data_IF_782516052740
#
_entry.id   IF_782516052740
#
_cell.length_a   1.000
_cell.length_b   1.000
_cell.length_c   1.000
_cell.angle_alpha   90.00
_cell.angle_beta   90.00
_cell.angle_gamma   90.00
#
_symmetry.space_group_name_H-M   'P 1'
#
loop_
_entity.id
_entity.type
_entity.pdbx_description
1 polymer ?
#
# COMPACT_ATOMS: atom_id res chain seq x y z
N UNK A 1 4.76 -78.25 24.79
CA UNK A 1 5.94 -78.89 24.48
C UNK A 1 7.07 -77.68 23.55
N UNK A 2 7.84 -76.90 24.80
CA UNK A 2 8.84 -77.30 25.30
C UNK A 2 9.98 -78.43 24.42
N UNK A 3 11.16 -77.98 24.56
CA UNK A 3 12.27 -77.13 25.23
C UNK A 3 13.18 -76.56 24.62
N UNK A 4 14.06 -75.54 24.77
CA UNK A 4 15.62 -75.70 25.36
C UNK A 4 16.11 -75.14 24.04
N UNK A 5 16.99 -73.86 24.31
CA UNK A 5 18.18 -73.07 24.84
C UNK A 5 19.31 -73.08 25.04
N UNK A 6 20.30 -72.46 24.53
CA UNK A 6 21.77 -72.02 25.13
C UNK A 6 22.51 -70.79 24.38
N UNK A 7 22.82 -69.70 24.39
CA UNK A 7 23.48 -69.07 25.23
C UNK A 7 24.92 -68.41 24.36
N UNK A 8 25.57 -67.58 24.68
CA UNK A 8 25.69 -66.30 25.22
C UNK A 8 26.57 -65.01 24.61
N UNK A 9 25.91 -63.98 25.37
CA UNK A 9 27.09 -62.71 25.73
C UNK A 9 27.67 -61.81 24.78
N UNK A 10 26.92 -60.79 24.46
CA UNK A 10 27.58 -59.45 25.08
C UNK A 10 28.94 -59.02 25.75
N UNK A 11 28.56 -57.70 24.30
CA UNK A 11 28.84 -56.78 24.77
C UNK A 11 28.98 -54.96 24.06
N UNK A 12 28.39 -53.94 25.14
CA UNK A 12 27.88 -52.58 24.94
C UNK A 12 29.43 -51.69 24.56
N UNK A 13 28.86 -50.93 23.69
CA UNK A 13 29.48 -49.52 24.19
C UNK A 13 30.25 -48.31 22.80
N UNK A 14 29.59 -47.21 22.56
CA UNK A 14 30.44 -46.37 22.59
C UNK A 14 30.64 -45.61 20.92
N UNK A 15 29.56 -44.61 20.49
CA UNK A 15 30.00 -43.70 19.95
C UNK A 15 31.20 -42.74 18.99
N UNK A 16 30.41 -42.23 17.88
CA UNK A 16 30.25 -41.96 16.78
C UNK A 16 30.91 -40.42 17.06
N UNK A 17 32.11 -39.36 16.63
CA UNK A 17 32.72 -38.41 16.62
C UNK A 17 31.94 -37.62 15.71
N UNK A 18 31.71 -36.08 16.41
CA UNK A 18 31.55 -34.90 15.34
C UNK A 18 32.05 -34.90 14.00
N UNK A 19 31.70 -34.05 13.65
CA UNK A 19 32.13 -33.07 13.27
C UNK A 19 31.32 -31.48 12.73
N UNK A 20 32.00 -30.34 12.55
CA UNK A 20 31.20 -29.01 12.76
C UNK A 20 30.43 -28.57 11.32
N UNK A 21 29.49 -28.05 11.66
CA UNK A 21 28.60 -27.40 10.54
C UNK A 21 27.77 -26.30 10.67
N UNK A 22 27.85 -25.01 11.22
CA UNK A 22 27.62 -23.79 11.49
C UNK A 22 26.00 -23.20 10.62
N UNK A 23 25.14 -23.63 11.61
CA UNK A 23 23.65 -23.41 10.64
C UNK A 23 22.60 -21.84 11.56
N UNK A 24 23.57 -21.28 11.94
CA UNK A 24 23.29 -20.00 12.53
C UNK A 24 23.81 -18.60 11.48
N UNK A 25 24.82 -18.53 10.51
CA UNK A 25 25.21 -17.46 9.64
C UNK A 25 24.56 -17.39 8.67
N UNK A 26 23.46 -17.74 8.30
CA UNK A 26 22.71 -17.41 6.93
C UNK A 26 21.55 -16.82 7.10
N UNK A 27 21.00 -16.89 8.35
CA UNK A 27 20.04 -15.91 8.80
C UNK A 27 20.35 -14.45 9.39
N UNK A 28 21.64 -14.28 9.45
CA UNK A 28 21.67 -12.70 10.07
C UNK A 28 22.26 -11.98 8.78
N UNK A 29 23.29 -12.80 7.94
CA UNK A 29 23.46 -12.31 6.73
C UNK A 29 22.10 -11.92 5.97
N UNK A 30 21.62 -12.50 5.44
CA UNK A 30 20.07 -12.08 4.80
C UNK A 30 19.19 -11.26 5.17
N UNK A 31 19.19 -11.11 7.26
CA UNK A 31 18.77 -9.75 7.77
C UNK A 31 19.42 -8.47 7.68
N UNK A 32 20.69 -8.51 7.62
CA UNK A 32 22.20 -7.69 7.55
C UNK A 32 21.61 -7.16 5.82
N UNK A 33 21.66 -7.76 5.06
CA UNK A 33 21.15 -7.64 3.45
C UNK A 33 20.49 -6.58 3.17
N UNK A 34 19.04 -7.54 3.87
CA UNK A 34 17.61 -6.48 4.13
C UNK A 34 18.16 -5.29 4.51
N UNK A 35 18.56 -5.12 5.90
CA UNK A 35 19.18 -3.55 6.39
C UNK A 35 20.03 -3.02 6.09
N UNK A 36 20.59 -3.13 4.93
CA UNK A 36 21.43 -2.57 3.85
C UNK A 36 20.92 -2.21 2.85
N UNK A 37 19.84 -2.98 2.45
CA UNK A 37 18.72 -2.45 0.73
C UNK A 37 18.14 -1.59 1.46
N UNK A 38 17.84 -1.53 2.42
CA UNK A 38 16.89 -0.59 3.33
C UNK A 38 17.48 0.93 3.33
N UNK A 39 18.98 0.79 3.84
CA UNK A 39 19.68 2.22 3.89
C UNK A 39 20.13 2.95 2.84
N UNK A 40 20.39 1.69 1.80
CA UNK A 40 20.48 2.48 0.33
C UNK A 40 19.50 2.70 -0.58
N UNK A 41 18.05 1.98 0.10
CA UNK A 41 16.53 2.43 -0.70
C UNK A 41 16.57 4.11 -0.10
N UNK A 42 17.30 4.27 1.21
CA UNK A 42 16.01 5.13 2.23
C UNK A 42 17.34 6.58 1.89
N UNK A 43 18.86 5.81 1.26
CA UNK A 43 19.71 7.11 0.76
C UNK A 43 19.36 7.93 -0.78
N UNK A 44 18.71 6.55 -1.31
CA UNK A 44 18.44 6.83 -2.60
C UNK A 44 16.84 7.79 -3.20
N UNK A 45 15.94 7.87 -2.04
CA UNK A 45 14.77 8.23 -2.08
C UNK A 45 15.07 9.48 -1.41
N UNK A 46 16.29 10.38 -0.54
CA UNK A 46 16.74 11.05 0.12
C UNK A 46 17.17 12.13 -1.23
N UNK A 47 17.59 11.51 -1.78
CA UNK A 47 18.27 12.40 -3.69
C UNK A 47 16.94 12.60 -4.27
N UNK A 48 15.91 11.97 -4.22
CA UNK A 48 14.99 12.28 -5.34
C UNK A 48 13.72 13.12 -4.71
N UNK A 49 13.70 14.71 -5.19
CA UNK A 49 13.00 15.77 -5.40
C UNK A 49 11.41 15.38 -5.13
N UNK A 50 10.81 15.63 -4.51
CA UNK A 50 9.34 15.33 -5.06
C UNK A 50 8.33 16.93 -4.44
N UNK A 51 8.47 17.46 -5.78
CA UNK A 51 7.42 18.56 -5.71
C UNK A 51 6.10 18.75 -5.12
N UNK A 52 5.29 17.92 -5.48
CA UNK A 52 3.75 18.03 -4.77
C UNK A 52 4.11 17.11 -2.85
N UNK A 53 4.72 16.19 -3.19
CA UNK A 53 4.51 15.26 -1.54
C UNK A 53 5.89 16.15 -0.24
N UNK A 54 6.35 16.77 -0.63
CA UNK A 54 7.20 17.74 -0.16
C UNK A 54 6.69 19.03 0.54
N UNK A 55 5.56 19.36 -0.22
CA UNK A 55 4.54 20.53 0.19
C UNK A 55 3.54 20.17 1.15
N UNK A 56 3.43 18.89 1.00
CA UNK A 56 2.14 18.13 1.92
C UNK A 56 2.66 17.69 3.55
N UNK A 57 1.74 17.88 4.22
CA UNK A 57 1.52 17.92 5.71
C UNK A 57 1.83 16.44 6.02
N UNK A 58 2.78 15.26 5.79
CA UNK A 58 3.29 14.55 5.08
C UNK A 58 4.65 14.23 6.36
N UNK A 59 5.00 12.80 6.74
CA UNK A 59 6.44 12.45 7.16
C UNK A 59 7.19 12.70 6.06
N UNK A 60 8.56 13.30 6.23
CA UNK A 60 9.47 13.76 5.30
C UNK A 60 10.26 12.69 5.05
N UNK A 61 11.47 13.21 4.50
CA UNK A 61 12.48 12.15 4.19
C UNK A 61 13.72 12.65 4.91
N UNK A 62 13.72 13.75 4.91
CA UNK A 62 14.53 13.99 6.09
C UNK A 62 14.46 13.40 7.83
N UNK A 63 13.50 13.36 8.33
CA UNK A 63 12.84 12.65 9.51
C UNK A 63 12.59 11.27 9.88
N UNK A 64 13.14 10.86 8.82
CA UNK A 64 13.06 8.89 8.58
C UNK A 64 14.40 8.71 9.87
N UNK A 65 13.86 7.77 10.65
CA UNK A 65 14.40 7.16 11.71
C UNK A 65 14.85 7.57 13.02
N UNK A 66 14.29 9.07 12.92
CA UNK A 66 14.42 10.08 14.15
C UNK A 66 13.52 9.62 14.85
N UNK A 67 13.50 8.08 16.43
CA UNK A 67 12.58 8.07 17.11
C UNK A 67 12.39 9.28 17.88
N UNK A 68 12.93 10.31 17.98
CA UNK A 68 12.72 11.97 19.09
C UNK A 68 11.36 12.43 18.91
N UNK A 69 11.18 12.13 17.79
CA UNK A 69 9.59 12.58 16.84
C UNK A 69 8.20 11.88 17.91
N UNK A 70 7.34 12.71 18.75
CA UNK A 70 6.23 12.22 19.07
C UNK A 70 5.05 11.73 17.60
N UNK A 71 4.25 10.65 18.16
CA UNK A 71 3.21 10.80 17.20
C UNK A 71 2.38 11.94 17.45
N UNK A 72 1.50 12.36 16.41
CA UNK A 72 0.62 13.37 16.26
C UNK A 72 0.39 14.02 15.10
N UNK A 73 -0.69 14.79 15.06
CA UNK A 73 -0.58 16.08 14.24
C UNK A 73 1.07 16.55 13.70
N UNK A 74 1.11 17.01 12.52
CA UNK A 74 1.99 17.52 11.83
C UNK A 74 2.14 18.94 12.05
N UNK A 75 1.14 19.27 11.55
CA UNK A 75 0.65 20.78 11.70
C UNK A 75 -0.63 21.04 12.30
N UNK A 76 -1.55 22.24 13.08
CA UNK A 76 -2.41 22.01 13.79
C UNK A 76 -3.22 22.41 12.87
N UNK A 77 -4.76 22.11 13.56
CA UNK A 77 -5.54 21.91 11.88
C UNK A 77 -6.25 23.42 11.42
N UNK A 78 -6.00 23.63 10.80
CA UNK A 78 -6.55 24.76 10.05
C UNK A 78 -8.37 25.21 10.18
N UNK A 79 -8.46 26.67 10.60
CA UNK A 79 -9.68 26.68 11.17
C UNK A 79 -10.42 26.55 9.55
N UNK A 80 -11.80 26.57 9.79
CA UNK A 80 -12.57 26.82 8.35
C UNK A 80 -13.32 27.83 7.24
N UNK A 81 -12.76 28.65 8.71
CA UNK A 81 -13.08 30.24 7.87
C UNK A 81 -11.56 30.21 6.81
N UNK A 82 -10.45 29.60 7.04
CA UNK A 82 -9.15 29.99 6.49
C UNK A 82 -9.25 28.91 5.44
N UNK A 83 -9.89 27.67 5.51
CA UNK A 83 -9.91 26.69 4.26
C UNK A 83 -10.50 27.89 3.23
N UNK A 84 -10.23 27.08 1.75
CA UNK A 84 -10.76 28.10 0.68
C UNK A 84 -12.22 27.12 0.42
N UNK A 85 -12.85 28.00 0.36
CA UNK A 85 -14.36 27.78 -0.05
C UNK A 85 -14.59 27.71 -1.41
N UNK A 86 -14.26 28.09 -2.50
CA UNK A 86 -14.41 27.62 -3.77
C UNK A 86 -13.36 26.74 -4.16
N UNK A 87 -13.85 26.07 -4.99
CA UNK A 87 -12.64 24.58 -5.84
C UNK A 87 -11.18 25.13 -6.31
N UNK A 88 -10.67 24.07 -6.32
CA UNK A 88 -9.20 24.40 -7.10
C UNK A 88 -9.02 24.51 -8.70
N UNK A 89 -8.36 25.59 -9.25
CA UNK A 89 -8.82 25.83 -10.58
C UNK A 89 -8.17 24.58 -11.14
N UNK A 90 -9.29 24.31 -12.81
CA UNK A 90 -8.81 23.64 -13.37
C UNK A 90 -8.43 24.14 -14.74
N UNK A 91 -7.84 23.10 -16.03
CA UNK A 91 -7.46 23.78 -17.14
C UNK A 91 -8.64 23.89 -17.71
N UNK A 92 -8.84 25.01 -18.52
CA UNK A 92 -10.29 25.33 -18.80
C UNK A 92 -11.21 24.40 -19.17
N UNK A 93 -11.05 23.45 -20.16
CA UNK A 93 -11.49 22.85 -20.76
C UNK A 93 -12.13 21.64 -19.65
N UNK A 94 -11.65 21.62 -18.48
CA UNK A 94 -12.22 20.50 -17.60
C UNK A 94 -12.85 21.19 -16.39
N UNK A 95 -13.90 20.41 -15.73
CA UNK A 95 -14.36 21.27 -14.60
C UNK A 95 -14.63 19.76 -14.20
N UNK A 96 -14.92 20.21 -12.34
CA UNK A 96 -15.59 19.58 -11.58
C UNK A 96 -16.55 18.59 -11.82
N UNK A 97 -16.54 17.66 -11.11
CA UNK A 97 -18.43 17.04 -10.28
C UNK A 97 -17.90 16.59 -9.25
N UNK A 98 -19.11 16.21 -8.61
CA UNK A 98 -19.95 15.45 -7.29
C UNK A 98 -20.22 13.99 -8.17
N UNK A 99 -19.42 13.28 -7.73
CA UNK A 99 -19.78 11.94 -8.33
C UNK A 99 -20.95 11.11 -7.50
N UNK A 100 -22.08 11.15 -7.53
CA UNK A 100 -23.34 10.35 -6.86
C UNK A 100 -23.49 8.97 -6.75
N UNK A 101 -22.79 8.34 -6.38
CA UNK A 101 -22.56 6.77 -6.06
C UNK A 101 -23.85 5.95 -6.10
N UNK A 102 -24.81 6.89 -5.60
CA UNK A 102 -25.74 6.22 -5.48
C UNK A 102 -26.39 5.96 -6.70
N UNK A 103 -26.33 6.75 -7.64
CA UNK A 103 -26.68 7.20 -9.43
C UNK A 103 -26.30 5.68 -10.14
N UNK A 104 -27.32 5.18 -10.54
CA UNK A 104 -26.92 4.01 -11.44
C UNK A 104 -25.69 4.30 -12.80
N UNK A 105 -26.06 5.13 -13.37
CA UNK A 105 -25.29 5.85 -14.53
C UNK A 105 -24.07 6.24 -13.79
N UNK A 106 -23.72 7.31 -13.27
CA UNK A 106 -22.58 7.60 -12.43
C UNK A 106 -21.81 6.50 -11.98
N UNK A 107 -22.27 5.41 -11.41
CA UNK A 107 -21.59 4.32 -11.08
C UNK A 107 -20.95 3.44 -12.16
N UNK A 108 -21.36 3.33 -13.23
CA UNK A 108 -21.44 2.78 -14.20
C UNK A 108 -20.33 3.96 -15.13
N UNK A 109 -20.50 5.44 -14.86
CA UNK A 109 -19.12 5.44 -15.69
C UNK A 109 -17.45 5.94 -14.70
N UNK A 110 -18.26 5.90 -13.31
CA UNK A 110 -16.54 5.45 -12.27
C UNK A 110 -16.43 3.70 -12.84
N UNK A 111 -16.99 3.11 -12.56
CA UNK A 111 -16.54 1.72 -13.32
C UNK A 111 -15.88 1.15 -14.47
N UNK A 112 -16.53 2.20 -15.52
CA UNK A 112 -15.88 2.58 -16.54
C UNK A 112 -14.50 3.24 -16.85
N UNK A 113 -14.72 4.07 -16.30
CA UNK A 113 -12.56 4.76 -15.67
C UNK A 113 -11.75 3.56 -14.72
N UNK A 114 -12.42 3.15 -13.86
CA UNK A 114 -11.76 2.45 -13.22
C UNK A 114 -10.86 1.33 -14.01
N UNK A 115 -11.94 0.58 -14.44
CA UNK A 115 -11.53 -0.91 -15.27
C UNK A 115 -10.57 -0.26 -16.48
N UNK A 116 -10.62 0.77 -17.15
CA UNK A 116 -10.02 0.87 -18.10
C UNK A 116 -8.42 1.61 -17.75
N UNK A 117 -8.36 2.19 -16.32
CA UNK A 117 -7.05 3.29 -16.01
C UNK A 117 -7.03 2.92 -14.58
N UNK A 118 -7.11 2.13 -14.44
CA UNK A 118 -6.72 2.31 -12.63
C UNK A 118 -5.82 0.71 -12.49
N UNK A 119 -5.21 0.73 -11.26
CA UNK A 119 -3.76 -0.11 -11.17
C UNK A 119 -3.88 -1.32 -12.30
N UNK A 120 -2.70 -1.76 -12.31
CA UNK A 120 -1.91 -2.52 -13.55
C UNK A 120 -0.75 -3.06 -12.39
N UNK A 121 -0.51 -4.56 -12.60
CA UNK A 121 0.81 -5.23 -12.13
C UNK A 121 2.15 -4.46 -13.24
N UNK A 122 3.50 -4.49 -12.65
CA UNK A 122 4.27 -4.21 -13.25
C UNK A 122 4.60 -4.52 -14.80
N UNK A 123 4.05 -5.75 -15.05
CA UNK A 123 3.82 -6.26 -16.25
C UNK A 123 2.86 -6.05 -17.41
N UNK A 124 2.00 -5.14 -16.62
CA UNK A 124 0.56 -4.70 -17.21
C UNK A 124 0.21 -6.51 -17.92
N UNK A 125 0.21 -7.36 -17.30
CA UNK A 125 -0.67 -8.39 -17.05
C UNK A 125 -2.08 -8.14 -16.59
N UNK A 126 -2.52 -7.86 -15.66
CA UNK A 126 -3.63 -8.08 -14.78
C UNK A 126 -4.00 -6.15 -14.52
N UNK A 127 -5.65 -6.11 -14.55
CA UNK A 127 -5.96 -4.87 -14.12
C UNK A 127 -7.03 -4.77 -12.79
N UNK A 128 -6.96 -4.11 -11.82
CA UNK A 128 -8.53 -4.49 -11.13
C UNK A 128 -9.46 -3.90 -11.94
N UNK A 129 -10.67 -5.18 -11.94
CA UNK A 129 -11.44 -4.87 -12.31
C UNK A 129 -12.96 -5.29 -11.34
N UNK A 130 -12.58 -3.94 -10.50
CA UNK A 130 -13.88 -3.81 -9.07
C UNK A 130 -14.95 -3.50 -9.88
N UNK A 131 -16.05 -4.53 -9.39
CA UNK A 131 -18.12 -4.54 -10.19
C UNK A 131 -18.68 -3.22 -9.08
N UNK A 132 -19.15 -3.21 -10.06
CA UNK A 132 -20.08 -1.75 -9.43
C UNK A 132 -20.48 -2.05 -8.10
N UNK A 133 -20.95 -3.67 -7.93
CA UNK A 133 -21.41 -3.37 -6.43
C UNK A 133 -20.65 -3.19 -5.42
N UNK A 134 -19.00 -3.91 -5.37
CA UNK A 134 -18.05 -3.13 -4.56
C UNK A 134 -18.01 -2.22 -4.62
N UNK A 135 -18.09 -1.41 -5.77
CA UNK A 135 -17.68 0.16 -5.95
C UNK A 135 -18.30 1.20 -5.03
N UNK A 136 -19.94 0.35 -5.11
CA UNK A 136 -21.12 1.34 -4.24
C UNK A 136 -20.86 1.14 -2.86
N UNK A 137 -20.55 -0.29 -2.09
CA UNK A 137 -20.53 -1.24 -0.64
C UNK A 137 -19.01 -0.24 -0.37
N UNK A 138 -17.91 0.03 -0.90
CA UNK A 138 -16.87 0.93 -0.46
C UNK A 138 -16.98 2.40 -0.41
N UNK A 139 -17.43 3.00 -0.94
CA UNK A 139 -17.34 4.31 -1.72
C UNK A 139 -18.80 4.36 -0.67
N UNK A 140 -19.97 3.44 -0.25
CA UNK A 140 -20.81 4.14 0.29
C UNK A 140 -21.49 3.72 1.79
N UNK A 141 -20.65 3.90 2.60
CA UNK A 141 -20.40 3.45 4.23
C UNK A 141 -21.32 4.29 4.61
N UNK A 142 -22.33 3.85 5.89
CA UNK A 142 -23.38 4.68 6.33
C UNK A 142 -22.60 6.44 6.84
N UNK A 143 -23.48 7.29 6.08
CA UNK A 143 -23.08 8.56 6.59
C UNK A 143 -21.74 9.05 5.63
N UNK A 144 -21.46 8.51 4.96
CA UNK A 144 -20.57 9.21 3.92
C UNK A 144 -20.98 10.57 3.35
N UNK A 145 -20.37 11.08 2.77
CA UNK A 145 -20.17 12.41 2.79
C UNK A 145 -20.25 12.36 0.96
N UNK A 146 -21.64 12.89 0.20
CA UNK A 146 -21.52 12.46 -1.31
C UNK A 146 -20.39 13.55 -1.71
N UNK A 147 -19.89 14.77 -1.01
CA UNK A 147 -19.40 15.54 -1.96
C UNK A 147 -17.99 15.26 -1.87
N UNK A 148 -17.78 14.52 -0.94
CA UNK A 148 -16.12 13.70 -1.15
C UNK A 148 -15.71 12.52 -2.30
N UNK A 149 -16.83 12.19 -3.00
CA UNK A 149 -16.36 11.59 -4.36
C UNK A 149 -16.19 12.47 -5.29
N UNK A 150 -15.57 12.83 -5.54
CA UNK A 150 -14.71 14.41 -6.70
C UNK A 150 -14.60 13.20 -8.03
N UNK A 151 -14.86 14.07 -9.44
CA UNK A 151 -14.78 13.37 -10.46
C UNK A 151 -14.37 15.19 -11.11
N UNK A 152 -13.21 15.13 -12.12
CA UNK A 152 -13.09 16.07 -13.37
C UNK A 152 -13.72 15.38 -14.45
N UNK A 153 -14.36 16.51 -15.04
CA UNK A 153 -14.84 15.90 -16.72
C UNK A 153 -14.30 16.86 -17.75
N UNK A 154 -14.40 16.36 -19.06
CA UNK A 154 -13.98 17.62 -19.95
C UNK A 154 -15.45 18.04 -20.46
N UNK A 155 -15.63 19.42 -20.11
CA UNK A 155 -16.78 20.30 -20.19
C UNK A 155 -17.48 19.97 -22.02
N UNK A 156 -16.94 19.93 -22.81
CA UNK A 156 -17.45 19.43 -24.18
C UNK A 156 -17.91 17.89 -24.27
N UNK A 157 -17.18 17.15 -24.13
CA UNK A 157 -17.72 15.39 -24.27
C UNK A 157 -18.35 15.43 -22.92
N UNK A 158 -18.82 15.77 -22.23
CA UNK A 158 -18.98 15.22 -20.59
C UNK A 158 -18.02 14.03 -20.34
N UNK A 159 -17.02 13.62 -20.66
CA UNK A 159 -16.34 12.72 -20.87
C UNK A 159 -15.35 12.10 -18.76
N UNK A 160 -15.84 11.53 -18.18
CA UNK A 160 -14.92 11.31 -16.99
C UNK A 160 -13.89 10.84 -17.50
N UNK A 161 -12.44 11.83 -16.55
CA UNK A 161 -11.06 11.26 -17.00
C UNK A 161 -10.44 11.14 -15.62
N UNK A 162 -11.06 11.57 -14.64
CA UNK A 162 -10.50 11.08 -13.09
C UNK A 162 -11.50 11.33 -12.00
N UNK A 163 -10.73 10.78 -10.86
CA UNK A 163 -11.97 9.84 -10.39
C UNK A 163 -11.39 10.04 -8.57
N UNK A 164 -11.66 10.59 -7.45
CA UNK A 164 -11.28 10.36 -6.04
C UNK A 164 -12.15 10.36 -5.16
N UNK A 165 -11.71 9.54 -3.84
CA UNK A 165 -12.65 9.32 -3.00
C UNK A 165 -12.19 8.39 -1.85
#
# INVERSE_FOLDING_TARGET
>A
MADHDSNSNLLVDNQAPNPDGNSASENESDVSIVYLTRQVQESISLAKRHKFWEAQHVGQFKDLGDSSLAEGQIEPPTPLSEVKQEPYNLPNLYEWITCDMESNEMCTEVYNLLSNNYVEDDDNMFRFNYSKEFLHWVICPPGHYKSWHIGVRVKSSKKLVAFIT
#
